data_IF_477474136541
#
_entry.id   IF_477474136541
#
_cell.length_a   1.000
_cell.length_b   1.000
_cell.length_c   1.000
_cell.angle_alpha   90.00
_cell.angle_beta   90.00
_cell.angle_gamma   90.00
#
_symmetry.space_group_name_H-M   'P 1'
#
loop_
_entity.id
_entity.type
_entity.pdbx_description
1 polymer ?
#
# COMPACT_ATOMS: atom_id res chain seq x y z
N UNK A 1 -12.54 -12.61 -2.97
CA UNK A 1 -11.31 -11.71 -2.34
C UNK A 1 -11.54 -10.43 -3.17
N UNK A 2 -10.84 -9.55 -2.61
CA UNK A 2 -10.90 -8.33 -3.25
C UNK A 2 -9.15 -8.05 -4.27
N UNK A 3 -10.09 -7.35 -5.31
CA UNK A 3 -9.01 -7.25 -6.06
C UNK A 3 -8.50 -5.95 -6.05
N UNK A 4 -6.69 -5.71 -5.71
CA UNK A 4 -6.18 -4.71 -5.14
C UNK A 4 -5.97 -3.74 -6.26
N UNK A 5 -5.79 -2.78 -6.74
CA UNK A 5 -5.27 -1.70 -7.43
C UNK A 5 -4.42 -0.78 -7.16
N UNK A 6 -2.60 -1.31 -7.30
CA UNK A 6 -1.96 -0.31 -6.61
C UNK A 6 -0.91 0.49 -7.32
N UNK A 7 -0.35 1.22 -6.45
CA UNK A 7 0.95 2.56 -6.84
C UNK A 7 1.72 2.09 -5.89
N UNK A 8 3.09 2.25 -6.46
CA UNK A 8 3.95 2.49 -5.11
C UNK A 8 4.56 3.88 -5.33
N UNK A 9 5.07 4.21 -4.25
CA UNK A 9 5.71 5.89 -4.23
C UNK A 9 6.64 5.13 -3.32
N UNK A 10 8.07 6.13 -3.45
CA UNK A 10 9.00 6.26 -2.65
C UNK A 10 9.31 7.80 -1.65
N UNK A 11 9.81 7.90 -0.94
CA UNK A 11 9.75 9.01 -0.69
C UNK A 11 10.80 9.50 -0.46
N UNK A 12 11.90 9.09 -0.84
CA UNK A 12 13.66 9.63 -1.26
C UNK A 12 13.05 9.03 -2.92
N UNK A 13 13.79 10.16 -3.72
CA UNK A 13 13.90 9.93 -5.36
C UNK A 13 15.01 9.29 -5.33
N UNK A 14 14.81 7.96 -6.37
CA UNK A 14 16.04 7.46 -6.52
C UNK A 14 16.08 6.05 -6.24
N UNK A 15 15.35 5.59 -5.33
CA UNK A 15 15.11 4.12 -4.88
C UNK A 15 14.68 3.27 -5.81
N UNK A 16 15.63 2.14 -5.91
CA UNK A 16 15.29 1.10 -6.67
C UNK A 16 13.89 0.53 -6.07
N UNK A 17 13.32 -0.62 -6.29
CA UNK A 17 12.42 -1.56 -5.55
C UNK A 17 13.45 -2.94 -5.73
N UNK A 18 13.46 -2.93 -4.41
CA UNK A 18 14.22 -4.16 -3.89
C UNK A 18 13.53 -5.83 -3.82
N UNK A 19 14.47 -6.86 -3.94
CA UNK A 19 13.09 -7.91 -4.03
C UNK A 19 12.53 -8.32 -2.57
N UNK A 20 12.83 -7.46 -1.33
CA UNK A 20 12.65 -7.43 0.15
C UNK A 20 11.70 -6.43 -0.26
N UNK A 21 11.68 -5.24 -0.52
CA UNK A 21 10.93 -4.25 -0.75
C UNK A 21 9.36 -4.58 -1.24
N UNK A 22 9.57 -5.61 -2.14
CA UNK A 22 8.53 -6.68 -3.50
C UNK A 22 7.88 -7.63 -2.65
N UNK A 23 8.41 -8.01 -1.73
CA UNK A 23 7.90 -9.54 -1.17
C UNK A 23 7.41 -8.51 0.59
N UNK A 24 7.71 -7.31 0.70
CA UNK A 24 6.65 -6.77 2.08
C UNK A 24 5.53 -6.24 1.23
N UNK A 25 5.45 -5.67 -0.25
CA UNK A 25 4.43 -5.12 -0.77
C UNK A 25 3.48 -6.18 -0.84
N UNK A 26 3.98 -7.78 -1.69
CA UNK A 26 2.87 -8.61 -1.63
C UNK A 26 2.46 -8.92 -0.43
N UNK A 27 3.07 -9.10 0.29
CA UNK A 27 2.42 -9.55 1.92
C UNK A 27 1.40 -8.52 2.02
N UNK A 28 1.70 -7.14 2.12
CA UNK A 28 0.40 -6.48 2.21
C UNK A 28 -0.44 -6.64 1.22
N UNK A 29 -0.09 -6.72 0.17
CA UNK A 29 -1.73 -6.81 -0.85
C UNK A 29 -2.49 -7.46 -0.48
N UNK A 30 -1.99 -8.86 -0.34
CA UNK A 30 -2.47 -10.18 0.06
C UNK A 30 -3.42 -9.80 1.26
N UNK A 31 -3.00 -9.48 2.39
CA UNK A 31 -3.82 -8.77 3.51
C UNK A 31 -5.05 -7.89 2.99
N UNK A 32 -4.78 -6.84 2.12
CA UNK A 32 -5.77 -6.38 1.99
C UNK A 32 -7.15 -6.98 0.76
N UNK A 33 -6.22 -7.52 0.09
CA UNK A 33 -6.94 -8.72 -0.48
C UNK A 33 -7.83 -9.52 -0.14
N UNK A 34 -7.95 -10.17 1.19
CA UNK A 34 -8.34 -10.93 1.64
C UNK A 34 -9.25 -10.23 2.95
N UNK A 35 -9.67 -9.19 2.79
CA UNK A 35 -10.45 -8.32 3.54
C UNK A 35 -9.52 -7.87 4.74
N UNK A 36 -8.86 -8.35 5.17
CA UNK A 36 -7.99 -8.36 6.81
C UNK A 36 -7.37 -6.78 6.88
N UNK A 37 -7.66 -6.65 8.56
CA UNK A 37 -7.42 -5.17 8.72
C UNK A 37 -5.44 -5.40 9.17
N UNK A 38 -4.90 -3.92 8.49
CA UNK A 38 -3.47 -4.16 8.88
C UNK A 38 -3.29 -3.67 9.84
N UNK A 39 -2.24 -3.83 10.56
CA UNK A 39 -1.36 -3.72 11.78
C UNK A 39 -1.35 -2.28 11.48
N UNK A 40 -1.51 -1.39 12.98
CA UNK A 40 -1.24 0.28 12.91
C UNK A 40 -0.03 0.71 12.57
N UNK A 41 0.87 -0.29 12.47
CA UNK A 41 2.28 0.05 12.64
C UNK A 41 2.28 0.61 10.86
N UNK A 42 1.51 0.13 10.07
CA UNK A 42 1.23 0.67 8.18
C UNK A 42 0.90 1.54 8.07
N UNK A 43 0.42 2.36 9.31
CA UNK A 43 -0.48 3.68 9.03
C UNK A 43 -1.40 4.41 7.91
N UNK A 44 -2.14 2.92 7.87
CA UNK A 44 -3.20 3.02 6.61
C UNK A 44 -4.01 3.88 6.84
N UNK A 45 -4.53 5.04 6.05
CA UNK A 45 -5.22 5.76 6.11
C UNK A 45 -5.78 6.27 4.75
N UNK A 46 -7.14 6.70 4.82
CA UNK A 46 -7.72 7.22 3.42
C UNK A 46 -7.42 8.68 2.80
N UNK A 47 -7.22 8.88 1.40
CA UNK A 47 -6.89 10.03 1.08
C UNK A 47 -7.80 11.16 0.65
N UNK A 48 -7.51 12.02 0.90
CA UNK A 48 -8.56 13.43 0.31
C UNK A 48 -8.40 13.93 -0.29
N UNK A 49 -9.75 14.42 -0.97
CA UNK A 49 -9.83 15.79 -2.26
C UNK A 49 -10.55 14.13 -3.51
N UNK A 50 -9.48 14.71 -4.92
CA UNK A 50 -9.75 13.39 -6.00
C UNK A 50 -9.51 12.41 -5.63
N UNK A 51 -9.05 12.22 -4.40
CA UNK A 51 -8.37 10.74 -4.34
C UNK A 51 -8.65 9.98 -3.18
N UNK A 52 -10.13 10.34 -2.61
CA UNK A 52 -10.82 9.54 -1.80
C UNK A 52 -11.04 8.26 -2.10
N UNK A 53 -10.99 7.77 -2.88
CA UNK A 53 -10.90 6.31 -3.38
C UNK A 53 -10.46 5.35 -3.38
N UNK A 54 -8.92 6.49 -2.84
CA UNK A 54 -7.75 5.52 -2.45
C UNK A 54 -7.62 5.22 -1.13
N UNK A 55 -6.70 4.81 -0.52
CA UNK A 55 -5.63 4.45 0.57
C UNK A 55 -4.48 4.48 0.06
N UNK A 56 -3.80 4.44 1.50
CA UNK A 56 -2.22 4.97 1.56
C UNK A 56 -2.11 4.03 2.92
N UNK A 57 -0.29 3.35 2.66
CA UNK A 57 -0.40 2.77 3.86
C UNK A 57 1.49 3.02 3.49
N UNK A 58 1.81 2.54 4.77
CA UNK A 58 3.52 2.41 4.65
C UNK A 58 3.85 1.11 5.07
N UNK A 59 4.63 0.77 3.52
CA UNK A 59 4.66 -0.44 3.87
C UNK A 59 6.63 -0.29 4.52
N UNK A 60 6.98 0.39 4.08
CA UNK A 60 8.62 1.00 4.93
C UNK A 60 8.21 2.70 5.00
N UNK A 61 9.04 3.08 5.89
CA UNK A 61 9.21 4.43 6.68
C UNK A 61 9.36 5.43 5.05
N UNK A 62 9.97 4.94 4.12
CA UNK A 62 10.35 5.55 2.95
C UNK A 62 9.32 4.80 1.61
N UNK A 63 8.62 3.70 1.78
CA UNK A 63 8.15 3.16 1.13
C UNK A 63 6.67 3.08 0.90
N UNK A 64 5.87 3.98 0.27
CA UNK A 64 3.97 4.01 0.66
C UNK A 64 3.60 3.06 -0.72
N UNK A 65 2.27 2.39 -0.04
CA UNK A 65 1.58 1.72 -0.79
C UNK A 65 -0.02 2.72 -0.99
N UNK A 66 0.12 3.44 -2.61
CA UNK A 66 -1.31 3.76 -2.24
C UNK A 66 -2.25 2.85 -3.36
N UNK A 67 -3.20 2.33 -2.78
CA UNK A 67 -4.48 1.23 -2.82
C UNK A 67 -5.89 1.41 -2.96
N UNK A 68 -6.64 1.23 -3.94
CA UNK A 68 -8.25 0.93 -3.61
C UNK A 68 -8.21 -0.76 -4.10
N UNK A 69 -9.33 -0.83 -3.11
CA UNK A 69 -10.09 -1.76 -3.46
C UNK A 69 -11.31 -2.19 -4.14
N UNK A 70 -11.42 -3.21 -4.85
CA UNK A 70 -12.38 -3.52 -5.71
C UNK A 70 -12.65 -4.55 -6.13
N UNK A 71 -14.30 -4.85 -5.68
CA UNK A 71 -14.74 -6.42 -5.67
C UNK A 71 -15.02 -6.72 -7.21
#
# INVERSE_FOLDING_TARGET
MFEIITTLKFKKQRKKLKQDDKDLVDNVVFILANNQILDKKYKDHQLKGNLKEFRECHVKPDLLLIYKKRK
#
